data_IF_545138961927
#
_entry.id   IF_545138961927
#
_cell.length_a   1.000
_cell.length_b   1.000
_cell.length_c   1.000
_cell.angle_alpha   90.00
_cell.angle_beta   90.00
_cell.angle_gamma   90.00
#
_symmetry.space_group_name_H-M   'P 1'
#
loop_
_entity.id
_entity.type
_entity.pdbx_description
1 polymer ?
#
# COMPACT_ATOMS: atom_id res chain seq x y z
N UNK A 1 48.26 -24.12 -42.44
CA UNK A 1 48.92 -23.16 -41.66
C UNK A 1 47.51 -22.59 -41.90
N UNK A 2 46.47 -21.98 -42.30
CA UNK A 2 45.43 -20.98 -42.09
C UNK A 2 44.46 -21.59 -41.87
N UNK A 3 44.17 -23.31 -42.11
CA UNK A 3 42.52 -23.70 -41.42
C UNK A 3 42.37 -23.59 -40.30
N UNK A 4 43.64 -23.88 -39.11
CA UNK A 4 43.65 -24.67 -37.62
C UNK A 4 43.30 -22.56 -36.95
N UNK A 5 43.31 -22.12 -37.58
CA UNK A 5 43.28 -20.54 -36.70
C UNK A 5 41.36 -20.68 -37.29
N UNK A 6 40.68 -20.98 -38.37
CA UNK A 6 39.33 -20.71 -38.50
C UNK A 6 38.25 -21.09 -37.57
N UNK A 7 38.92 -22.43 -37.32
CA UNK A 7 37.95 -23.40 -36.09
C UNK A 7 37.75 -23.05 -34.52
N UNK A 8 39.41 -22.69 -34.17
CA UNK A 8 39.52 -22.17 -32.81
C UNK A 8 38.82 -20.90 -32.76
N UNK A 9 38.38 -19.95 -33.36
CA UNK A 9 38.20 -18.43 -33.24
C UNK A 9 36.61 -18.59 -33.76
N UNK A 10 35.96 -20.06 -34.64
CA UNK A 10 34.74 -20.51 -34.32
C UNK A 10 34.38 -20.90 -33.22
N UNK A 11 35.23 -21.46 -32.31
CA UNK A 11 34.70 -22.22 -31.12
C UNK A 11 35.01 -21.32 -30.19
N UNK A 12 35.99 -19.88 -30.23
CA UNK A 12 35.41 -19.27 -29.37
C UNK A 12 34.41 -18.14 -29.55
N UNK A 13 33.45 -17.89 -30.77
CA UNK A 13 32.40 -17.36 -30.76
C UNK A 13 31.62 -18.30 -30.60
N UNK A 14 31.07 -19.56 -30.53
CA UNK A 14 30.43 -20.62 -29.80
C UNK A 14 30.17 -20.56 -28.73
N UNK A 15 30.92 -20.47 -28.00
CA UNK A 15 31.41 -20.25 -26.65
C UNK A 15 31.14 -19.28 -26.16
N UNK A 16 31.34 -18.35 -26.48
CA UNK A 16 30.83 -16.79 -25.77
C UNK A 16 29.25 -16.58 -26.49
N UNK A 17 28.85 -16.93 -26.67
CA UNK A 17 27.76 -16.90 -27.61
C UNK A 17 26.57 -17.75 -26.67
N UNK A 18 27.58 -19.13 -26.24
CA UNK A 18 26.35 -20.18 -25.31
C UNK A 18 26.53 -19.46 -23.66
N UNK A 19 27.46 -18.46 -23.52
CA UNK A 19 27.68 -17.69 -22.21
C UNK A 19 26.65 -16.55 -22.26
N UNK A 20 26.17 -15.97 -23.23
CA UNK A 20 25.19 -15.15 -23.38
C UNK A 20 23.40 -15.31 -22.81
N UNK A 21 23.40 -16.42 -23.47
CA UNK A 21 22.57 -17.64 -23.22
C UNK A 21 22.12 -18.54 -21.87
N UNK A 22 23.00 -18.48 -21.02
CA UNK A 22 23.09 -18.91 -19.57
C UNK A 22 22.56 -17.67 -18.89
N UNK A 23 22.48 -16.08 -19.26
CA UNK A 23 22.16 -15.46 -18.37
C UNK A 23 20.87 -14.70 -18.46
N UNK A 24 19.89 -15.66 -19.27
CA UNK A 24 18.32 -15.89 -18.84
C UNK A 24 17.96 -16.53 -17.88
N UNK A 25 18.09 -16.36 -17.20
CA UNK A 25 17.69 -16.50 -15.89
C UNK A 25 15.96 -16.77 -15.87
N UNK A 26 15.10 -17.31 -15.97
CA UNK A 26 13.91 -17.69 -16.13
C UNK A 26 13.27 -17.16 -14.98
N UNK A 27 13.45 -15.97 -14.52
CA UNK A 27 12.69 -15.22 -13.30
C UNK A 27 11.47 -14.61 -14.47
N UNK A 28 10.40 -14.83 -14.14
CA UNK A 28 9.15 -14.45 -14.32
C UNK A 28 9.10 -13.27 -13.42
N UNK A 29 8.86 -11.34 -14.48
CA UNK A 29 8.59 -10.64 -13.24
C UNK A 29 8.04 -10.45 -12.02
N UNK A 30 8.56 -10.04 -11.31
CA UNK A 30 7.86 -10.41 -9.92
C UNK A 30 6.25 -9.67 -9.52
N UNK A 31 5.34 -10.12 -9.36
CA UNK A 31 4.02 -9.95 -9.34
C UNK A 31 3.98 -8.41 -8.73
N UNK A 32 2.86 -7.68 -9.35
CA UNK A 32 2.46 -6.33 -8.34
C UNK A 32 0.63 -7.00 -7.67
N UNK A 33 0.79 -6.40 -7.04
CA UNK A 33 -0.46 -6.25 -6.13
C UNK A 33 -0.75 -4.79 -5.85
N UNK A 34 -1.98 -4.17 -6.65
CA UNK A 34 -2.75 -2.76 -6.26
C UNK A 34 -3.31 -2.65 -5.06
N UNK A 35 -3.61 -1.87 -4.62
CA UNK A 35 -4.85 -1.62 -3.60
C UNK A 35 -5.36 -0.20 -3.78
N UNK A 36 -6.35 0.09 -4.11
CA UNK A 36 -6.83 1.74 -4.52
C UNK A 36 -7.23 2.68 -3.31
N UNK A 37 -7.50 3.37 -3.57
CA UNK A 37 -7.89 4.43 -2.13
C UNK A 37 -9.89 4.53 -2.19
N UNK A 38 -9.89 5.47 -1.56
CA UNK A 38 -11.48 5.62 -0.97
C UNK A 38 -12.45 6.60 -1.98
N UNK A 39 -13.41 5.41 -2.58
CA UNK A 39 -14.15 6.10 -3.40
C UNK A 39 -14.07 5.73 -5.07
N UNK A 40 -12.68 4.99 -5.61
CA UNK A 40 -12.36 4.32 -6.17
C UNK A 40 -12.51 2.93 -6.51
N UNK A 41 -12.21 1.80 -7.58
CA UNK A 41 -12.55 0.50 -7.60
C UNK A 41 -11.28 0.34 -8.35
N UNK A 42 -10.88 -1.38 -8.14
CA UNK A 42 -9.82 -1.67 -8.79
C UNK A 42 -9.56 -1.85 -10.55
N UNK A 43 -10.87 -1.87 -10.92
CA UNK A 43 -11.39 -2.00 -12.20
C UNK A 43 -11.65 -0.24 -13.33
N UNK A 44 -11.52 0.70 -12.78
CA UNK A 44 -12.01 1.93 -13.73
C UNK A 44 -10.96 2.06 -14.18
N UNK A 45 -10.80 2.30 -15.99
CA UNK A 45 -9.89 2.07 -16.94
C UNK A 45 -9.12 3.54 -16.40
N UNK A 46 -9.87 4.66 -16.03
CA UNK A 46 -9.16 6.11 -16.03
C UNK A 46 -8.41 6.00 -14.73
N UNK A 47 -8.76 4.85 -14.01
CA UNK A 47 -7.76 4.97 -12.25
C UNK A 47 -6.82 3.63 -12.38
N UNK A 48 -6.71 2.91 -11.83
CA UNK A 48 -6.43 1.38 -11.56
C UNK A 48 -6.25 0.85 -12.34
N UNK A 49 -7.00 0.84 -13.38
CA UNK A 49 -6.94 0.03 -14.67
C UNK A 49 -5.80 0.95 -15.81
N UNK A 50 -6.24 2.11 -15.60
CA UNK A 50 -5.15 2.93 -16.63
C UNK A 50 -3.35 2.32 -15.94
N UNK A 51 -3.34 2.43 -14.54
CA UNK A 51 -2.29 2.30 -13.49
C UNK A 51 -1.67 0.60 -13.97
N UNK A 52 -2.48 -0.42 -14.01
CA UNK A 52 -2.13 -1.94 -14.23
C UNK A 52 -1.63 -1.86 -15.93
N UNK A 53 -2.50 -1.37 -16.68
CA UNK A 53 -1.71 -1.52 -18.41
C UNK A 53 -0.82 -1.00 -18.18
N UNK A 54 0.04 0.54 -17.83
CA UNK A 54 1.01 0.81 -17.34
C UNK A 54 2.13 0.15 -17.29
N UNK A 55 1.96 -0.63 -16.32
CA UNK A 55 2.71 -1.75 -15.57
C UNK A 55 2.92 -2.91 -16.49
N UNK A 56 1.88 -3.50 -17.35
CA UNK A 56 1.99 -4.66 -18.26
C UNK A 56 2.98 -4.04 -19.27
N UNK A 57 2.49 -3.00 -19.89
CA UNK A 57 3.26 -2.11 -20.94
C UNK A 57 4.75 -2.57 -20.76
N UNK A 58 5.35 -1.52 -19.65
CA UNK A 58 6.65 -1.12 -19.35
C UNK A 58 7.14 -2.80 -19.01
N UNK A 59 6.49 -3.73 -18.25
CA UNK A 59 7.07 -4.82 -18.06
C UNK A 59 6.74 -5.97 -18.33
N UNK A 60 6.82 -6.25 -19.55
CA UNK A 60 6.20 -7.41 -20.81
C UNK A 60 6.21 -9.48 -19.35
N UNK A 61 4.91 -9.55 -19.72
CA UNK A 61 5.03 -11.07 -18.71
C UNK A 61 4.97 -10.85 -17.09
N UNK A 62 4.43 -9.45 -16.67
CA UNK A 62 4.44 -9.38 -15.17
C UNK A 62 3.21 -9.99 -14.75
N UNK A 63 2.41 -10.41 -13.65
CA UNK A 63 1.41 -10.37 -12.96
C UNK A 63 1.10 -9.36 -12.49
N UNK A 64 -0.45 -8.41 -12.52
CA UNK A 64 -0.69 -7.84 -11.87
C UNK A 64 -1.87 -8.10 -11.37
N UNK A 65 -2.30 -8.00 -10.30
CA UNK A 65 -3.31 -8.16 -9.21
C UNK A 65 -3.95 -7.00 -8.95
N UNK A 66 -5.16 -6.32 -9.43
CA UNK A 66 -5.76 -5.11 -8.46
C UNK A 66 -6.62 -5.78 -7.56
N UNK A 67 -6.26 -5.48 -6.24
CA UNK A 67 -7.53 -6.07 -5.40
C UNK A 67 -8.97 -5.37 -5.82
N UNK A 68 -9.89 -6.19 -5.26
CA UNK A 68 -11.35 -6.11 -5.44
C UNK A 68 -12.36 -6.67 -4.10
N UNK A 69 -12.86 -5.68 -3.37
CA UNK A 69 -13.42 -5.54 -2.02
C UNK A 69 -14.97 -6.36 -2.73
N UNK A 70 -15.80 -7.44 -2.54
CA UNK A 70 -17.49 -7.51 -3.07
C UNK A 70 -17.16 -8.03 -4.28
N UNK A 71 -18.50 -8.44 -4.60
CA UNK A 71 -19.18 -8.98 -5.83
C UNK A 71 -18.72 -8.23 -7.29
N UNK A 72 -18.75 -7.12 -7.23
CA UNK A 72 -18.79 -6.13 -8.46
C UNK A 72 -18.15 -4.51 -8.18
N UNK A 73 -17.83 -4.18 -9.27
CA UNK A 73 -17.39 -2.45 -9.02
C UNK A 73 -18.13 -1.76 -8.35
N UNK A 74 -19.55 -1.78 -8.28
CA UNK A 74 -20.45 -1.03 -7.08
C UNK A 74 -19.94 -1.33 -5.48
N UNK A 75 -19.91 -2.63 -5.48
CA UNK A 75 -19.58 -3.11 -3.91
C UNK A 75 -18.24 -2.65 -3.78
N UNK A 76 -17.52 -2.77 -4.80
CA UNK A 76 -16.22 -2.72 -4.49
C UNK A 76 -15.98 -0.52 -3.94
N UNK A 77 -16.46 0.13 -4.66
CA UNK A 77 -16.39 1.56 -4.11
C UNK A 77 -17.13 1.71 -2.93
N UNK A 78 -18.20 1.29 -2.72
CA UNK A 78 -18.90 1.13 -1.32
C UNK A 78 -18.38 0.82 -0.42
N UNK A 79 -17.47 -0.53 -0.01
CA UNK A 79 -16.55 -1.50 0.81
C UNK A 79 -15.68 -0.21 1.09
N UNK A 80 -15.10 0.51 -0.09
CA UNK A 80 -13.97 1.46 0.30
C UNK A 80 -14.24 2.58 1.44
N UNK A 81 -15.96 2.83 1.73
CA UNK A 81 -16.07 3.64 2.80
C UNK A 81 -16.91 3.04 4.01
N UNK A 82 -17.59 1.91 3.52
CA UNK A 82 -18.29 1.58 4.76
C UNK A 82 -18.05 -0.26 5.12
N UNK A 83 -17.34 -0.91 4.38
CA UNK A 83 -16.78 -2.02 5.25
C UNK A 83 -15.50 -1.71 5.98
N UNK A 84 -15.86 -2.84 7.04
CA UNK A 84 -14.63 -2.85 8.13
C UNK A 84 -13.10 -2.65 7.67
N UNK A 85 -12.22 -2.26 7.65
CA UNK A 85 -10.80 -2.29 7.65
C UNK A 85 -10.23 -3.55 7.66
N UNK A 86 -10.27 -4.13 8.89
CA UNK A 86 -10.43 -5.44 9.37
C UNK A 86 -10.32 -6.57 8.54
N UNK A 87 -11.54 -6.59 8.51
CA UNK A 87 -12.56 -7.52 7.50
C UNK A 87 -11.78 -7.70 6.24
N UNK A 88 -11.42 -6.47 5.49
CA UNK A 88 -11.11 -5.91 4.45
C UNK A 88 -9.58 -6.79 4.13
N UNK A 89 -8.96 -6.58 5.53
CA UNK A 89 -7.34 -6.79 5.30
C UNK A 89 -7.89 -8.80 5.35
N UNK A 90 -8.41 -9.42 6.23
CA UNK A 90 -8.87 -10.59 6.44
C UNK A 90 -9.31 -11.47 4.99
N UNK A 91 -9.95 -10.75 4.12
CA UNK A 91 -10.75 -11.59 2.75
C UNK A 91 -8.95 -11.30 1.99
N UNK A 92 -8.63 -9.66 1.84
CA UNK A 92 -7.70 -9.93 0.80
C UNK A 92 -6.32 -10.91 1.49
N UNK A 93 -6.19 -11.06 2.51
CA UNK A 93 -5.26 -12.02 3.11
C UNK A 93 -5.03 -13.22 1.91
N UNK A 94 -6.58 -13.91 2.41
CA UNK A 94 -7.01 -15.63 1.59
C UNK A 94 -7.24 -15.38 0.46
N UNK A 95 -7.73 -14.02 -0.36
CA UNK A 95 -7.65 -14.07 -1.80
C UNK A 95 -5.94 -14.19 -2.34
N UNK A 96 -4.95 -13.18 -1.69
CA UNK A 96 -3.44 -13.09 -1.76
C UNK A 96 -2.78 -14.73 -1.67
N UNK A 97 -3.33 -15.32 -0.71
CA UNK A 97 -2.90 -16.89 0.17
C UNK A 97 -3.52 -17.63 -1.12
N UNK A 98 -4.60 -17.75 -1.78
CA UNK A 98 -4.92 -18.46 -2.87
C UNK A 98 -4.80 -18.10 -4.18
N UNK A 99 -3.96 -17.50 -4.48
CA UNK A 99 -3.33 -17.04 -5.84
C UNK A 99 -2.17 -17.99 -6.40
N UNK A 100 -2.12 -18.56 -6.78
CA UNK A 100 -0.97 -19.25 -7.37
C UNK A 100 0.12 -18.52 -7.37
N UNK A 101 -0.38 -17.07 -8.72
CA UNK A 101 0.64 -16.01 -9.11
C UNK A 101 1.59 -15.46 -8.14
N UNK A 102 0.90 -15.76 -6.92
CA UNK A 102 1.72 -14.77 -5.57
C UNK A 102 2.61 -16.03 -4.60
N UNK A 103 2.83 -16.74 -4.87
CA UNK A 103 3.31 -17.96 -3.95
C UNK A 103 4.50 -17.40 -3.79
N UNK A 104 5.51 -17.40 -4.78
CA UNK A 104 6.78 -16.84 -4.60
C UNK A 104 7.31 -15.31 -4.02
N UNK A 105 5.95 -14.39 -3.70
CA UNK A 105 5.91 -13.26 -2.96
C UNK A 105 6.10 -12.46 -4.01
N UNK A 106 5.41 -10.93 -3.41
CA UNK A 106 4.71 -9.92 -4.68
C UNK A 106 5.75 -8.44 -4.12
N UNK A 107 5.59 -7.62 -5.14
CA UNK A 107 5.71 -6.20 -4.67
C UNK A 107 3.89 -5.75 -4.55
N UNK A 108 4.05 -4.14 -3.94
CA UNK A 108 2.69 -4.14 -3.65
C UNK A 108 2.75 -2.06 -3.94
N UNK A 109 1.61 -1.95 -4.20
CA UNK A 109 1.41 -0.15 -4.48
C UNK A 109 0.19 0.04 -3.69
N UNK A 110 -0.32 1.03 -3.25
CA UNK A 110 -1.34 1.06 -2.50
C UNK A 110 -1.46 2.87 -2.95
N UNK A 111 -2.65 3.09 -3.02
CA UNK A 111 -3.15 4.75 -3.56
C UNK A 111 -3.85 4.98 -2.26
N UNK A 112 -3.73 6.00 -1.86
CA UNK A 112 -4.59 7.11 -0.85
C UNK A 112 -4.54 5.91 0.66
N UNK A 113 -5.85 5.56 0.83
CA UNK A 113 -5.89 4.64 1.93
C UNK A 113 -5.22 3.31 1.82
N UNK A 114 -5.26 2.84 0.36
CA UNK A 114 -4.89 1.80 0.24
C UNK A 114 -3.83 1.37 0.53
N UNK A 115 -2.19 2.60 0.26
CA UNK A 115 -0.94 2.25 1.61
C UNK A 115 -0.89 1.92 2.66
N UNK A 116 -2.00 2.85 3.35
CA UNK A 116 -2.05 1.78 5.21
C UNK A 116 -2.85 0.35 5.05
N UNK A 117 -3.45 -0.10 4.30
CA UNK A 117 -4.13 -1.20 4.08
C UNK A 117 -3.03 -2.41 3.96
N UNK A 118 -2.61 -1.93 3.01
CA UNK A 118 -1.30 -2.94 2.32
C UNK A 118 -0.24 -2.97 3.47
N UNK A 119 0.10 -1.90 4.36
CA UNK A 119 1.13 -1.98 5.65
C UNK A 119 0.26 -3.04 6.49
N UNK A 120 -0.85 -2.71 7.19
CA UNK A 120 -1.49 -3.41 8.00
C UNK A 120 -1.91 -5.12 7.05
N UNK A 121 -1.56 -4.71 6.01
CA UNK A 121 -1.77 -7.04 5.17
C UNK A 121 -0.63 -7.08 5.89
N UNK A 122 0.77 -6.71 5.23
CA UNK A 122 2.18 -6.77 5.37
C UNK A 122 2.27 -7.70 6.76
N UNK A 123 1.88 -6.52 8.34
CA UNK A 123 1.81 -6.87 9.28
C UNK A 123 1.37 -7.83 10.00
N UNK A 124 0.23 -8.09 9.30
CA UNK A 124 -0.83 -9.14 9.62
C UNK A 124 -1.03 -10.80 8.77
N UNK A 125 -0.45 -10.63 7.62
CA UNK A 125 -0.63 -11.34 6.71
C UNK A 125 0.54 -12.30 6.09
N UNK A 126 1.92 -12.67 6.48
CA UNK A 126 3.29 -12.44 5.94
C UNK A 126 3.51 -13.42 4.70
N UNK A 127 2.49 -14.54 4.61
CA UNK A 127 2.65 -15.25 3.40
C UNK A 127 1.13 -14.89 2.27
N UNK A 128 1.16 -14.65 1.34
CA UNK A 128 2.66 -14.54 0.27
C UNK A 128 3.47 -13.49 1.05
N UNK A 129 4.81 -13.61 0.87
CA UNK A 129 5.96 -12.67 1.15
C UNK A 129 5.04 -11.51 0.19
N UNK A 130 4.84 -10.03 1.24
CA UNK A 130 5.31 -8.58 0.65
C UNK A 130 6.97 -8.68 0.41
N UNK A 131 7.77 -8.47 -0.52
CA UNK A 131 8.44 -7.90 -1.33
C UNK A 131 9.01 -6.54 -0.98
N UNK A 132 8.38 -5.25 -1.88
CA UNK A 132 8.26 -4.28 -1.31
C UNK A 132 7.08 -3.60 -1.38
N UNK A 133 7.08 -2.29 -0.59
CA UNK A 133 5.73 -1.50 -0.26
C UNK A 133 5.61 -0.02 -1.35
N UNK A 134 5.11 -0.03 -2.09
CA UNK A 134 4.99 1.49 -2.58
C UNK A 134 3.49 2.26 -2.15
N UNK A 135 3.82 3.48 -1.15
CA UNK A 135 2.64 4.29 -1.01
C UNK A 135 2.13 5.26 -1.43
N UNK A 136 1.50 5.46 -2.52
CA UNK A 136 1.41 6.29 -2.85
C UNK A 136 0.29 7.64 -2.39
N UNK A 137 0.58 8.60 -1.25
CA UNK A 137 -0.07 9.53 -0.44
C UNK A 137 -0.81 8.79 0.95
N UNK A 138 -0.69 7.65 1.33
CA UNK A 138 -1.22 7.40 2.14
C UNK A 138 -0.87 7.77 3.68
N UNK A 139 -2.14 6.98 4.85
CA UNK A 139 -2.04 8.02 5.62
C UNK A 139 -1.65 6.96 6.80
N UNK A 140 -0.70 6.82 6.89
CA UNK A 140 0.48 5.87 8.25
C UNK A 140 0.06 6.44 9.58
N UNK A 141 -0.10 7.70 9.56
CA UNK A 141 -0.47 8.29 10.98
C UNK A 141 -1.92 8.33 11.04
N UNK A 142 -2.72 7.99 10.35
CA UNK A 142 -4.41 8.27 10.20
C UNK A 142 -4.76 9.79 9.43
N UNK A 143 -5.50 10.63 9.93
CA UNK A 143 -6.36 11.72 9.58
C UNK A 143 -6.45 12.62 10.55
N UNK A 144 -6.19 14.01 10.24
CA UNK A 144 -7.36 14.78 11.84
C UNK A 144 -7.79 16.28 10.80
N UNK A 145 -8.48 15.55 10.16
CA UNK A 145 -8.88 17.28 9.54
C UNK A 145 -10.04 16.50 8.27
N UNK A 146 -10.98 17.75 7.75
CA UNK A 146 -11.63 17.50 6.60
C UNK A 146 -10.85 17.95 5.45
N UNK A 147 -11.18 17.50 4.30
CA UNK A 147 -10.99 17.94 3.61
C UNK A 147 -11.55 19.49 2.93
N UNK A 148 -10.46 20.38 2.62
CA UNK A 148 -10.67 21.85 2.18
C UNK A 148 -11.77 22.62 3.44
N UNK A 149 -11.37 22.01 4.81
CA UNK A 149 -11.82 22.70 5.82
C UNK A 149 -10.52 23.50 6.42
N UNK A 150 -9.83 24.10 6.01
CA UNK A 150 -8.23 24.53 5.60
C UNK A 150 -8.60 25.92 7.20
N UNK A 151 -7.42 25.64 8.17
CA UNK A 151 -7.22 26.70 9.01
C UNK A 151 -8.14 26.41 10.25
N UNK A 152 -7.16 26.12 11.78
CA UNK A 152 -8.46 26.76 12.63
C UNK A 152 -9.13 27.74 13.24
N UNK A 153 -9.39 28.50 12.19
CA UNK A 153 -9.77 29.98 11.96
C UNK A 153 -11.47 29.61 12.06
N UNK A 154 -11.85 28.65 11.38
CA UNK A 154 -13.17 29.06 11.06
C UNK A 154 -13.99 28.14 12.04
N UNK A 155 -14.93 28.62 13.20
CA UNK A 155 -15.35 27.93 14.16
C UNK A 155 -16.04 27.07 13.87
N UNK A 156 -17.04 27.25 12.81
CA UNK A 156 -17.86 25.89 12.42
C UNK A 156 -16.96 24.90 11.58
N UNK A 157 -15.74 24.54 11.27
CA UNK A 157 -14.98 23.70 11.06
C UNK A 157 -14.39 23.32 12.17
N UNK A 158 -13.95 23.98 13.19
CA UNK A 158 -13.57 23.44 14.62
C UNK A 158 -14.42 23.01 15.44
N UNK A 159 -15.54 23.36 15.16
CA UNK A 159 -16.80 22.59 15.71
C UNK A 159 -17.14 21.23 15.10
N UNK A 160 -17.60 21.37 13.71
CA UNK A 160 -17.34 19.46 13.00
C UNK A 160 -16.57 19.19 13.61
N UNK A 161 -14.98 19.19 13.41
CA UNK A 161 -14.13 18.91 13.73
C UNK A 161 -13.74 18.06 15.35
N UNK A 162 -14.42 18.69 16.46
CA UNK A 162 -14.67 18.39 17.57
C UNK A 162 -16.11 17.57 17.77
N UNK A 163 -17.04 17.45 16.89
CA UNK A 163 -18.16 16.52 17.00
C UNK A 163 -17.64 15.13 16.37
N UNK A 164 -16.73 14.96 14.82
CA UNK A 164 -16.35 14.24 14.41
C UNK A 164 -15.41 13.71 15.25
N UNK A 165 -14.55 14.22 16.13
CA UNK A 165 -13.76 13.74 17.51
C UNK A 165 -14.58 12.76 18.31
N UNK A 166 -15.82 13.00 18.75
CA UNK A 166 -16.61 11.86 19.39
C UNK A 166 -16.94 11.17 18.53
N UNK A 167 -17.66 11.35 17.84
CA UNK A 167 -18.71 10.54 16.94
C UNK A 167 -18.27 9.66 16.33
N UNK A 168 -16.60 9.90 15.83
CA UNK A 168 -15.71 8.59 15.12
C UNK A 168 -15.34 7.81 15.71
N UNK A 169 -15.58 8.11 17.10
CA UNK A 169 -14.63 6.68 18.04
C UNK A 169 -15.86 6.03 18.84
N UNK A 170 -17.17 6.44 18.29
CA UNK A 170 -18.46 5.76 18.95
C UNK A 170 -18.22 3.97 17.92
N UNK A 171 -18.12 3.53 19.08
CA UNK A 171 -18.09 1.51 18.13
C UNK A 171 -18.62 1.40 17.21
N UNK A 172 -20.31 1.73 17.03
CA UNK A 172 -20.77 1.52 15.71
C UNK A 172 -20.20 2.24 14.60
N UNK A 173 -19.76 3.33 14.59
CA UNK A 173 -19.29 4.37 13.64
C UNK A 173 -17.93 3.50 13.30
N UNK A 174 -17.03 3.14 13.89
CA UNK A 174 -15.56 2.34 13.56
C UNK A 174 -15.86 1.55 13.29
N UNK A 175 -17.25 0.61 13.51
CA UNK A 175 -17.43 -0.96 12.82
C UNK A 175 -18.02 -0.34 11.34
N UNK A 176 -18.52 0.73 10.96
CA UNK A 176 -19.21 0.53 9.73
C UNK A 176 -18.75 2.09 8.80
N UNK A 177 -17.49 2.85 9.44
CA UNK A 177 -17.16 4.00 8.41
C UNK A 177 -15.56 3.36 8.22
N UNK A 178 -15.19 2.91 7.17
CA UNK A 178 -13.50 3.01 7.12
C UNK A 178 -12.78 4.00 7.62
N UNK A 179 -13.37 5.76 7.01
CA UNK A 179 -12.42 6.94 7.12
C UNK A 179 -12.48 7.41 9.20
N UNK A 180 -13.35 6.40 10.03
CA UNK A 180 -13.53 6.77 11.50
C UNK A 180 -12.47 5.65 11.88
N UNK A 181 -12.10 4.60 11.35
CA UNK A 181 -11.31 3.71 11.90
C UNK A 181 -9.37 4.11 11.78
N UNK A 182 -9.40 5.37 11.10
CA UNK A 182 -7.86 5.73 10.64
C UNK A 182 -7.92 7.20 11.04
N UNK A 183 -8.99 7.79 11.95
CA UNK A 183 -8.82 9.32 12.57
C UNK A 183 -8.06 9.21 13.64
N UNK A 184 -7.34 9.86 13.50
CA UNK A 184 -6.26 10.11 14.59
C UNK A 184 -6.23 11.67 14.86
N UNK A 185 -7.10 11.77 16.45
CA UNK A 185 -6.69 13.34 17.20
C UNK A 185 -5.86 13.41 18.18
N UNK A 186 -4.62 14.20 17.38
CA UNK A 186 -3.83 14.36 17.71
C UNK A 186 -3.55 15.14 19.19
N UNK A 187 -4.96 15.98 19.37
CA UNK A 187 -4.75 17.09 20.92
C UNK A 187 -5.10 15.84 21.67
N UNK A 188 -5.88 14.74 21.53
CA UNK A 188 -6.33 13.89 22.68
C UNK A 188 -6.04 12.36 22.62
N UNK A 189 -4.12 12.53 22.13
CA UNK A 189 -3.45 10.63 22.44
C UNK A 189 -3.45 9.78 23.62
N UNK A 190 -4.21 10.54 24.50
CA UNK A 190 -3.79 9.74 25.93
C UNK A 190 -5.34 8.94 26.22
N UNK A 191 -6.85 8.98 25.49
CA UNK A 191 -8.13 9.35 25.34
C UNK A 191 -8.00 7.49 25.36
N UNK A 192 -8.13 6.72 26.48
CA UNK A 192 -7.64 4.98 26.11
C UNK A 192 -9.36 4.73 25.30
N UNK A 193 -10.33 5.14 25.25
CA UNK A 193 -11.21 5.12 24.65
C UNK A 193 -11.14 5.25 22.73
N UNK A 194 -10.31 6.54 22.68
CA UNK A 194 -10.21 7.03 21.36
C UNK A 194 -9.20 6.19 20.98
N UNK A 195 -8.45 5.55 22.06
CA UNK A 195 -7.03 4.57 21.59
C UNK A 195 -7.56 3.30 21.05
N UNK A 196 -8.18 2.83 22.27
CA UNK A 196 -9.17 1.72 21.50
C UNK A 196 -10.15 1.89 20.35
N UNK A 197 -10.74 2.71 19.96
CA UNK A 197 -11.71 3.03 18.76
C UNK A 197 -10.30 2.69 17.36
N UNK A 198 -9.52 3.53 17.34
CA UNK A 198 -8.49 3.30 16.24
C UNK A 198 -7.93 1.73 16.64
N UNK A 199 -8.16 1.00 16.43
CA UNK A 199 -7.56 -0.54 16.73
C UNK A 199 -6.57 -0.73 15.54
N UNK A 200 -7.45 -0.11 14.05
CA UNK A 200 -6.62 -0.21 13.40
C UNK A 200 -5.37 0.61 12.89
N UNK A 201 -5.13 1.71 13.81
CA UNK A 201 -4.00 2.89 13.71
C UNK A 201 -3.28 1.94 14.94
N UNK A 202 -3.61 1.67 16.25
CA UNK A 202 -3.23 1.04 17.07
C UNK A 202 -2.64 -0.21 17.58
N UNK A 203 -3.20 -1.49 16.51
CA UNK A 203 -2.21 -2.57 16.15
C UNK A 203 -0.83 -1.98 15.58
N UNK A 204 -0.78 -1.44 14.56
CA UNK A 204 0.29 -0.59 14.05
C UNK A 204 1.28 0.11 14.92
N UNK A 205 1.07 0.46 16.08
CA UNK A 205 1.17 1.78 17.49
C UNK A 205 1.75 0.78 18.65
N UNK A 206 1.24 -0.21 18.32
CA UNK A 206 1.14 -1.24 19.70
C UNK A 206 2.60 -2.10 19.53
N UNK A 207 3.58 -2.26 19.77
CA UNK A 207 4.68 -3.17 19.11
C UNK A 207 4.16 -4.33 19.46
N UNK A 208 4.07 -4.74 19.43
CA UNK A 208 3.88 -6.28 19.14
C UNK A 208 4.95 -7.40 18.43
N UNK A 209 5.61 -7.69 19.24
CA UNK A 209 6.45 -8.29 18.44
C UNK A 209 6.45 -8.72 17.69
N UNK A 210 5.42 -9.52 16.99
CA UNK A 210 5.09 -10.20 15.79
C UNK A 210 5.10 -9.16 14.42
N UNK A 211 4.61 -8.34 14.92
CA UNK A 211 4.54 -7.09 13.57
C UNK A 211 6.01 -6.90 13.42
N UNK A 212 6.86 -6.24 14.04
CA UNK A 212 8.03 -5.79 13.72
C UNK A 212 9.05 -7.01 12.52
N UNK A 213 8.81 -8.32 13.34
CA UNK A 213 9.39 -9.10 12.07
C UNK A 213 8.98 -9.25 11.32
N UNK A 214 7.53 -8.89 10.68
CA UNK A 214 7.43 -9.17 9.62
C UNK A 214 7.43 -8.01 8.77
N UNK A 215 7.42 -6.89 9.11
CA UNK A 215 8.21 -5.56 8.66
C UNK A 215 9.75 -5.91 8.11
N UNK A 216 10.19 -6.55 8.90
CA UNK A 216 12.09 -7.03 8.48
C UNK A 216 12.20 -7.35 7.31
N UNK A 217 10.74 -8.09 7.20
CA UNK A 217 11.20 -9.30 5.83
C UNK A 217 10.64 -8.14 4.67
N UNK A 218 10.09 -7.23 4.96
CA UNK A 218 9.39 -6.35 3.36
C UNK A 218 11.18 -5.86 3.46
N UNK A 219 11.89 -5.57 2.00
CA UNK A 219 13.00 -5.42 1.43
C UNK A 219 13.68 -3.41 1.00
N UNK A 220 11.83 -3.43 0.61
CA UNK A 220 12.31 -2.04 0.72
C UNK A 220 10.36 -1.01 0.72
N UNK A 221 10.68 -0.42 1.75
CA UNK A 221 9.25 0.61 1.71
C UNK A 221 9.52 2.20 1.35
N UNK A 222 8.98 2.99 0.46
CA UNK A 222 8.71 4.06 -0.45
C UNK A 222 7.37 4.84 0.02
N UNK A 223 7.46 5.72 0.42
CA UNK A 223 6.48 6.73 0.80
C UNK A 223 6.32 7.52 -0.18
N UNK A 224 5.74 7.82 -1.16
CA UNK A 224 5.41 8.83 -2.11
C UNK A 224 4.55 9.72 -1.28
N UNK A 225 4.92 11.15 -0.84
CA UNK A 225 3.96 12.06 -0.15
C UNK A 225 3.32 13.64 -1.99
N UNK A 226 2.75 14.33 -1.40
CA UNK A 226 2.69 15.21 -2.22
C UNK A 226 2.49 16.91 -1.46
N UNK A 227 3.46 17.44 -2.02
CA UNK A 227 3.13 18.90 -1.24
C UNK A 227 2.09 20.15 -1.40
N UNK A 228 1.03 19.46 -2.29
CA UNK A 228 -0.22 19.96 -3.47
C UNK A 228 -1.27 19.63 -2.68
N UNK A 229 -1.22 18.51 -2.01
CA UNK A 229 -2.66 18.30 -1.50
C UNK A 229 -3.53 18.41 -0.42
N UNK A 230 -4.37 19.06 -0.58
CA UNK A 230 -5.11 19.63 0.47
C UNK A 230 -5.72 18.84 1.15
N UNK A 231 -5.93 17.14 0.76
CA UNK A 231 -7.17 16.17 1.51
C UNK A 231 -5.74 15.68 2.09
N UNK A 232 -4.63 15.48 2.33
CA UNK A 232 -3.90 14.54 3.20
C UNK A 232 -2.77 15.74 4.24
N UNK A 233 -3.20 17.36 3.70
CA UNK A 233 -2.35 17.96 5.09
C UNK A 233 -3.24 18.53 6.14
N UNK A 234 -3.36 17.83 7.20
CA UNK A 234 -3.41 17.69 8.77
C UNK A 234 -3.01 17.32 9.39
N UNK A 235 -1.62 16.81 9.63
CA UNK A 235 -0.32 16.39 10.25
C UNK A 235 1.01 17.33 9.88
N UNK A 236 1.38 17.78 8.76
CA UNK A 236 2.49 18.68 7.88
C UNK A 236 2.85 19.82 8.48
N UNK A 237 2.10 20.38 9.84
CA UNK A 237 2.35 21.67 10.07
C UNK A 237 3.22 21.76 11.71
N UNK A 238 4.50 20.23 11.71
CA UNK A 238 5.51 20.93 12.55
C UNK A 238 6.82 20.30 12.15
N UNK A 239 6.45 19.41 11.19
CA UNK A 239 7.71 18.38 10.41
C UNK A 239 7.99 18.81 9.06
N UNK A 240 8.38 19.41 8.55
CA UNK A 240 9.52 19.88 7.32
C UNK A 240 9.96 18.62 6.31
N UNK A 241 8.82 18.08 5.85
CA UNK A 241 9.19 16.63 5.10
C UNK A 241 9.34 16.80 3.83
N UNK A 242 10.12 17.09 2.98
CA UNK A 242 10.27 16.89 1.43
C UNK A 242 11.15 15.77 1.36
N UNK A 243 10.48 14.74 0.74
CA UNK A 243 11.02 12.93 -0.01
C UNK A 243 11.14 12.47 1.23
N UNK A 244 10.46 11.54 2.54
CA UNK A 244 10.41 11.29 3.27
C UNK A 244 11.02 10.03 2.97
N UNK A 245 12.73 9.92 2.29
CA UNK A 245 13.90 8.69 2.17
C UNK A 245 13.52 7.76 3.53
N UNK A 246 13.34 6.62 3.72
CA UNK A 246 14.01 5.61 4.47
C UNK A 246 14.47 4.69 3.82
N UNK A 247 15.59 5.19 2.93
CA UNK A 247 16.58 4.30 2.41
C UNK A 247 17.14 3.18 3.70
N UNK A 248 16.69 2.55 4.64
CA UNK A 248 17.19 1.44 4.97
C UNK A 248 18.94 1.05 4.75
N UNK A 249 20.02 2.20 5.77
CA UNK A 249 21.23 2.09 5.69
C UNK A 249 21.83 1.12 7.09
N UNK A 250 22.04 0.21 6.58
CA UNK A 250 23.43 -0.70 7.32
C UNK A 250 22.58 -1.13 8.31
#
# INVERSE_FOLDING_TARGET
>A
MYSLKAEIVFIFFVINSCQHLIALKNNNPTPVVLWHGMGDSCCFSFSLGAIKNIIEEEIPGIYVKSVKIGNNVIEDVENSYFKNVNEQIEEVCEDLANDPSLKDGYNAIGFSQGGQFLRGLAERCPIPQMKNLISLGGQHQGVYGLPNCGSLEHKACDYLRRMLNHGAYLSFIQNRFVQAEYWHDSLQEDDHERVSGSDFINLANQLNYRHFKTLIFISRIVWVCSKWTKLVKFIFYQYQLTICNSTKTG
#
